data_IF_149308702231
#
_entry.id   IF_149308702231
#
_cell.length_a   1.000
_cell.length_b   1.000
_cell.length_c   1.000
_cell.angle_alpha   90.00
_cell.angle_beta   90.00
_cell.angle_gamma   90.00
#
_symmetry.space_group_name_H-M   'P 1'
#
loop_
_entity.id
_entity.type
_entity.pdbx_description
1 polymer ?
#
# COMPACT_ATOMS: atom_id res chain seq x y z
N UNK A 1 -39.32 -7.37 66.44
CA UNK A 1 -39.83 -8.01 64.79
C UNK A 1 -38.43 -7.34 64.79
N UNK A 2 -37.71 -8.17 64.32
CA UNK A 2 -36.18 -7.81 63.30
C UNK A 2 -36.85 -7.74 61.90
N UNK A 3 -36.13 -6.39 61.34
CA UNK A 3 -36.61 -5.97 60.01
C UNK A 3 -35.27 -6.17 59.10
N UNK A 4 -35.49 -7.21 57.85
CA UNK A 4 -34.65 -7.06 56.84
C UNK A 4 -34.01 -6.30 56.21
N UNK A 5 -32.87 -5.84 56.31
CA UNK A 5 -32.60 -4.75 55.59
C UNK A 5 -32.01 -5.42 53.95
N UNK A 6 -32.37 -5.21 52.89
CA UNK A 6 -32.27 -6.04 51.80
C UNK A 6 -31.03 -4.83 51.06
N UNK A 7 -29.86 -5.59 50.91
CA UNK A 7 -28.68 -4.78 50.27
C UNK A 7 -29.19 -4.98 48.61
N UNK A 8 -29.08 -3.95 48.14
CA UNK A 8 -29.55 -3.71 46.40
C UNK A 8 -28.18 -3.64 45.74
N UNK A 9 -27.19 -4.69 45.31
CA UNK A 9 -26.32 -4.71 44.80
C UNK A 9 -26.14 -4.38 43.12
N UNK A 10 -25.78 -2.80 42.88
CA UNK A 10 -26.25 -2.78 41.41
C UNK A 10 -24.75 -2.74 40.79
N UNK A 11 -24.98 -4.21 39.92
CA UNK A 11 -23.36 -4.54 39.32
C UNK A 11 -23.60 -3.38 38.40
N UNK A 12 -22.62 -2.44 38.31
CA UNK A 12 -22.20 -1.70 37.41
C UNK A 12 -21.09 -2.07 36.20
N UNK A 13 -21.63 -2.84 35.00
CA UNK A 13 -20.90 -3.12 33.97
C UNK A 13 -20.36 -1.85 33.34
N UNK A 14 -19.25 -1.60 33.65
CA UNK A 14 -17.97 -0.74 32.66
C UNK A 14 -18.40 -1.32 30.69
N UNK A 15 -18.58 -0.78 30.05
CA UNK A 15 -18.91 -1.30 28.85
C UNK A 15 -17.52 -0.70 28.73
N UNK A 16 -16.53 -1.67 28.09
CA UNK A 16 -15.10 -1.50 27.75
C UNK A 16 -15.58 -1.56 26.40
N UNK A 17 -15.24 -0.23 25.49
CA UNK A 17 -15.54 0.20 24.25
C UNK A 17 -14.02 -0.31 23.77
N UNK A 18 -14.36 -1.77 22.66
CA UNK A 18 -13.67 -2.20 22.25
C UNK A 18 -12.96 -1.02 21.29
N UNK A 19 -11.84 -0.64 20.63
CA UNK A 19 -10.82 0.19 19.87
C UNK A 19 -11.40 -0.29 18.30
N UNK A 20 -12.65 0.46 17.84
CA UNK A 20 -13.52 0.68 16.34
C UNK A 20 -12.25 1.25 15.35
N UNK A 21 -11.46 2.01 15.69
CA UNK A 21 -10.20 2.73 14.76
C UNK A 21 -9.98 1.81 13.59
N UNK A 22 -10.30 2.14 11.93
CA UNK A 22 -9.57 1.37 11.02
C UNK A 22 -8.34 1.55 11.30
N UNK A 23 -7.51 2.30 11.40
CA UNK A 23 -5.82 2.53 11.54
C UNK A 23 -5.54 1.44 12.72
N UNK A 24 -6.11 0.91 13.59
CA UNK A 24 -5.77 -0.09 14.60
C UNK A 24 -5.81 -1.84 14.11
N UNK A 25 -7.00 -1.89 13.60
CA UNK A 25 -8.03 -2.88 13.64
C UNK A 25 -7.83 -3.52 12.34
N UNK A 26 -7.78 -2.41 11.13
CA UNK A 26 -8.03 -2.84 9.12
C UNK A 26 -6.78 -3.19 8.81
N UNK A 27 -5.54 -4.07 9.60
CA UNK A 27 -4.41 -4.68 9.13
C UNK A 27 -5.04 -6.03 8.60
N UNK A 28 -4.05 -6.41 7.84
CA UNK A 28 -3.79 -7.95 7.60
C UNK A 28 -2.54 -8.03 7.89
N UNK A 29 -2.40 -8.84 9.42
CA UNK A 29 -1.48 -8.79 10.15
C UNK A 29 -1.68 -10.45 9.77
N UNK A 30 0.22 -10.47 9.77
CA UNK A 30 0.49 -12.20 9.42
C UNK A 30 0.92 -12.83 11.27
N UNK A 31 -0.73 -13.45 11.49
CA UNK A 31 -0.70 -14.53 12.37
C UNK A 31 -0.22 -15.89 12.07
N UNK A 32 0.28 -16.67 10.78
CA UNK A 32 -0.07 -17.78 10.31
C UNK A 32 1.79 -18.33 10.30
N UNK A 33 2.40 -17.17 9.90
CA UNK A 33 4.12 -17.42 9.61
C UNK A 33 4.15 -17.61 7.77
N UNK A 34 3.10 -17.11 7.65
CA UNK A 34 2.99 -17.12 6.12
C UNK A 34 4.03 -16.20 5.40
N UNK A 35 4.89 -16.55 4.29
CA UNK A 35 5.63 -15.90 3.85
C UNK A 35 5.47 -15.60 2.11
N UNK A 36 6.26 -14.31 1.84
CA UNK A 36 6.55 -14.28 0.32
C UNK A 36 6.71 -15.04 -0.85
N UNK A 37 5.93 -14.98 -2.11
CA UNK A 37 5.97 -15.69 -3.05
C UNK A 37 6.27 -14.98 -3.95
N UNK A 38 6.90 -15.59 -5.50
CA UNK A 38 7.14 -14.55 -6.24
C UNK A 38 7.17 -15.89 -7.67
N UNK A 39 7.19 -15.35 -9.06
CA UNK A 39 7.52 -15.70 -10.12
C UNK A 39 8.54 -15.30 -11.07
N UNK A 40 9.07 -15.66 -11.83
CA UNK A 40 10.13 -15.46 -12.82
C UNK A 40 9.82 -15.38 -14.39
N UNK A 41 10.22 -14.77 -15.19
CA UNK A 41 9.72 -14.79 -16.60
C UNK A 41 10.09 -16.31 -16.92
N UNK A 42 9.08 -16.81 -17.39
CA UNK A 42 9.49 -18.16 -18.33
C UNK A 42 8.80 -19.50 -17.46
N UNK A 43 8.46 -19.24 -16.13
CA UNK A 43 8.11 -20.26 -14.78
C UNK A 43 6.90 -19.29 -14.52
N UNK A 44 5.16 -20.87 -14.39
CA UNK A 44 4.69 -19.90 -14.07
C UNK A 44 4.33 -20.59 -12.47
N UNK A 45 5.08 -21.43 -11.91
CA UNK A 45 5.25 -21.89 -10.86
C UNK A 45 5.63 -21.38 -9.70
N UNK A 46 5.05 -20.70 -9.05
CA UNK A 46 5.37 -19.91 -8.15
C UNK A 46 7.12 -20.12 -6.86
N UNK A 47 7.54 -19.37 -6.70
CA UNK A 47 8.83 -19.93 -5.95
C UNK A 47 8.05 -19.18 -4.54
N UNK A 48 8.69 -19.79 -3.51
CA UNK A 48 8.08 -19.59 -1.88
C UNK A 48 9.72 -18.80 -1.45
N UNK A 49 9.42 -17.70 -1.22
CA UNK A 49 10.25 -16.56 -0.53
C UNK A 49 10.60 -17.22 1.14
N UNK A 50 11.51 -16.69 1.93
CA UNK A 50 11.95 -17.12 3.30
C UNK A 50 11.96 -15.95 3.76
N UNK A 51 11.02 -14.85 3.42
CA UNK A 51 10.37 -13.36 4.29
C UNK A 51 9.08 -13.12 3.95
N UNK A 52 9.04 -13.03 5.81
CA UNK A 52 7.07 -12.94 6.31
C UNK A 52 6.68 -11.85 5.43
N UNK A 53 5.49 -12.27 5.29
CA UNK A 53 4.41 -11.66 4.01
C UNK A 53 3.54 -10.94 5.05
N UNK A 54 3.11 -9.78 4.81
CA UNK A 54 1.93 -8.92 5.29
C UNK A 54 2.65 -8.14 6.36
N UNK A 55 1.28 -7.82 7.17
CA UNK A 55 2.13 -7.02 8.55
C UNK A 55 2.68 -7.84 9.60
N UNK A 56 3.46 -7.41 9.61
CA UNK A 56 3.97 -8.11 11.57
C UNK A 56 3.52 -7.43 12.36
N UNK A 57 3.70 -6.28 12.79
CA UNK A 57 2.55 -6.07 13.92
C UNK A 57 2.23 -4.70 13.94
N UNK A 58 1.24 -4.26 14.95
CA UNK A 58 0.48 -2.67 14.87
C UNK A 58 0.24 -3.04 16.34
N UNK A 59 1.44 -1.50 16.28
CA UNK A 59 0.70 -1.12 17.92
C UNK A 59 0.10 0.47 18.00
N UNK A 60 -0.47 1.23 18.71
CA UNK A 60 -0.64 2.58 18.80
C UNK A 60 -0.80 3.43 20.12
N UNK A 61 -0.66 4.35 20.27
CA UNK A 61 -0.28 5.11 21.56
C UNK A 61 -1.11 6.27 21.18
N UNK A 62 -2.64 5.82 22.38
CA UNK A 62 -3.78 6.71 22.19
C UNK A 62 -3.12 8.00 22.97
N UNK A 63 -2.31 8.48 23.70
CA UNK A 63 -1.84 9.69 24.13
C UNK A 63 -1.38 10.56 23.22
N UNK A 64 -0.50 10.01 22.35
CA UNK A 64 0.45 10.30 21.46
C UNK A 64 -0.30 10.68 19.74
N UNK A 65 -1.73 9.94 19.46
CA UNK A 65 -2.64 9.61 18.50
C UNK A 65 -2.00 9.27 17.27
N UNK A 66 -1.40 8.03 17.53
CA UNK A 66 -0.43 7.43 16.34
C UNK A 66 -0.93 6.04 16.42
N UNK A 67 -0.78 5.50 15.20
CA UNK A 67 -0.49 3.96 14.96
C UNK A 67 1.12 3.96 14.34
N UNK A 68 1.51 2.87 14.49
CA UNK A 68 2.98 2.43 13.93
C UNK A 68 2.23 0.82 13.57
N UNK A 69 2.74 0.52 12.10
CA UNK A 69 2.71 -0.34 11.55
C UNK A 69 4.13 -1.24 10.90
N UNK A 70 4.48 -1.97 11.51
CA UNK A 70 5.90 -3.14 11.39
C UNK A 70 5.27 -3.76 10.03
N UNK A 71 6.18 -3.61 8.92
CA UNK A 71 5.89 -4.34 7.38
C UNK A 71 7.18 -4.47 6.87
N UNK A 72 7.48 -5.97 5.98
CA UNK A 72 8.31 -6.11 5.49
C UNK A 72 8.10 -5.44 4.39
N UNK A 73 7.33 -5.43 3.73
CA UNK A 73 6.73 -4.63 2.49
C UNK A 73 6.46 -5.85 0.89
N UNK A 74 6.45 -7.07 1.36
CA UNK A 74 6.18 -8.24 1.10
C UNK A 74 4.79 -8.51 1.43
N UNK A 75 3.93 -8.64 -0.04
CA UNK A 75 2.48 -9.41 0.18
C UNK A 75 2.33 -10.78 0.08
N UNK A 76 1.21 -11.09 0.80
CA UNK A 76 0.47 -13.30 0.33
C UNK A 76 0.15 -13.40 -0.24
N UNK A 77 -0.13 -12.37 -1.37
CA UNK A 77 -0.14 -12.55 -3.14
C UNK A 77 1.18 -12.92 -3.48
N UNK A 78 1.35 -13.67 -5.18
CA UNK A 78 2.06 -13.91 -5.73
C UNK A 78 2.93 -12.58 -6.13
N UNK A 79 4.12 -11.99 -6.13
CA UNK A 79 4.77 -10.80 -6.95
C UNK A 79 4.94 -11.42 -8.42
N UNK A 80 5.00 -10.47 -9.24
CA UNK A 80 5.66 -10.61 -10.37
C UNK A 80 5.28 -11.71 -11.46
N UNK A 81 6.44 -11.85 -12.51
CA UNK A 81 7.41 -11.26 -12.44
C UNK A 81 6.92 -9.96 -13.68
N UNK A 82 8.60 -9.52 -13.56
CA UNK A 82 8.25 -8.11 -13.95
C UNK A 82 8.41 -8.07 -15.34
N UNK A 83 7.99 -7.48 -16.25
CA UNK A 83 8.27 -7.88 -17.85
C UNK A 83 9.06 -6.29 -18.39
N UNK A 84 9.33 -5.98 -17.77
CA UNK A 84 10.13 -4.65 -18.58
C UNK A 84 11.70 -4.83 -18.54
N UNK A 85 12.46 -6.42 -18.43
CA UNK A 85 13.57 -6.24 -18.01
C UNK A 85 14.36 -5.82 -16.62
N UNK A 86 13.30 -5.61 -15.95
CA UNK A 86 14.04 -5.44 -14.45
C UNK A 86 14.31 -7.14 -13.71
N UNK A 87 15.45 -7.19 -13.48
CA UNK A 87 15.51 -8.53 -12.99
C UNK A 87 15.28 -8.32 -11.24
N UNK A 88 15.23 -7.41 -11.13
CA UNK A 88 14.97 -7.19 -9.20
C UNK A 88 13.63 -8.22 -9.12
N UNK A 89 13.50 -8.93 -7.96
CA UNK A 89 12.56 -9.11 -6.89
C UNK A 89 12.05 -8.16 -5.58
N UNK A 90 11.07 -8.71 -5.60
CA UNK A 90 10.46 -7.92 -4.07
C UNK A 90 11.41 -8.25 -3.00
N UNK A 91 11.44 -7.27 -2.19
CA UNK A 91 12.80 -7.95 -1.44
C UNK A 91 12.42 -6.98 0.00
N UNK A 92 12.48 -7.45 1.17
CA UNK A 92 12.05 -6.97 2.52
C UNK A 92 12.88 -5.39 2.55
N UNK A 93 11.89 -4.57 3.42
CA UNK A 93 12.34 -3.28 2.99
C UNK A 93 12.54 -2.93 4.43
N UNK A 94 11.79 -3.50 5.81
CA UNK A 94 11.51 -3.54 6.93
C UNK A 94 11.19 -2.55 7.73
N UNK A 95 9.80 -1.68 7.28
CA UNK A 95 9.63 -0.59 7.52
C UNK A 95 9.08 -0.87 8.93
N UNK A 96 8.86 0.77 9.82
CA UNK A 96 7.77 0.95 10.33
C UNK A 96 6.86 2.43 9.61
N UNK A 97 5.86 2.29 9.82
CA UNK A 97 4.89 3.13 9.47
C UNK A 97 4.36 3.85 10.48
N UNK A 98 4.35 5.57 10.70
CA UNK A 98 3.88 6.04 11.35
C UNK A 98 2.22 6.59 10.79
N UNK A 99 1.27 6.39 11.58
CA UNK A 99 0.06 6.85 10.58
C UNK A 99 -1.23 7.41 11.95
N UNK A 100 -1.66 8.89 11.52
CA UNK A 100 -2.51 9.73 12.15
C UNK A 100 -3.97 9.00 12.85
N UNK A 101 -4.36 8.66 14.27
CA UNK A 101 -5.17 8.17 14.92
C UNK A 101 -6.83 9.09 14.36
N UNK A 102 -6.55 10.39 14.37
CA UNK A 102 -7.46 11.10 13.78
C UNK A 102 -6.84 12.41 13.33
N UNK A 103 -7.01 12.30 12.28
CA UNK A 103 -6.47 12.81 10.49
C UNK A 103 -7.77 14.38 10.24
N UNK A 104 -6.88 15.36 9.83
CA UNK A 104 -7.03 16.59 10.14
C UNK A 104 -7.69 17.02 8.81
N UNK A 105 -8.58 17.60 7.51
CA UNK A 105 -7.84 17.90 6.92
C UNK A 105 -7.71 19.13 6.99
N UNK A 106 -6.90 19.51 5.92
CA UNK A 106 -6.11 20.84 5.75
C UNK A 106 -7.02 21.55 4.63
N UNK A 107 -7.97 22.58 5.33
CA UNK A 107 -8.34 23.25 4.63
C UNK A 107 -7.73 24.93 3.59
N UNK A 108 -6.33 25.05 3.99
CA UNK A 108 -5.59 25.79 3.44
C UNK A 108 -4.70 25.46 1.83
N UNK A 109 -4.01 26.06 1.79
CA UNK A 109 -2.89 25.16 0.64
C UNK A 109 -2.68 23.87 0.96
N UNK A 110 -3.00 22.63 -0.20
CA UNK A 110 -2.84 21.46 -0.53
C UNK A 110 -1.12 21.43 -0.05
N UNK A 111 -0.79 20.74 0.23
CA UNK A 111 0.77 20.13 0.67
C UNK A 111 1.43 18.96 -0.31
N UNK A 112 1.67 19.68 -1.61
CA UNK A 112 2.58 18.46 -2.58
C UNK A 112 2.85 16.83 -1.86
N UNK A 113 2.35 15.96 -2.79
CA UNK A 113 3.03 14.48 -2.58
C UNK A 113 4.66 14.86 -2.81
N UNK A 114 5.67 13.94 -1.93
CA UNK A 114 6.71 13.59 -2.23
C UNK A 114 6.62 12.32 -2.97
N UNK A 115 7.91 12.00 -4.30
CA UNK A 115 8.19 11.46 -4.56
C UNK A 115 8.11 10.12 -3.87
N UNK A 116 7.82 8.70 -4.60
CA UNK A 116 8.26 7.33 -4.05
C UNK A 116 7.43 7.24 -2.88
N UNK A 117 7.07 6.49 -1.55
CA UNK A 117 5.82 6.19 -0.47
C UNK A 117 5.38 7.46 -0.20
N UNK A 118 4.22 7.46 -0.67
CA UNK A 118 3.23 8.51 0.62
C UNK A 118 2.14 7.54 1.24
N UNK A 119 2.00 6.37 0.83
CA UNK A 119 1.40 5.52 1.83
C UNK A 119 1.22 4.14 2.25
N UNK A 120 0.50 3.39 2.67
CA UNK A 120 0.81 1.98 2.83
C UNK A 120 -0.73 1.28 2.74
N UNK A 121 -0.94 0.37 2.09
CA UNK A 121 -1.96 -0.74 1.58
C UNK A 121 -1.90 -1.71 2.96
N UNK A 122 -2.90 -2.28 3.51
CA UNK A 122 -3.38 -2.93 4.56
C UNK A 122 -2.78 -4.17 4.98
N UNK A 123 -2.09 -4.90 3.85
CA UNK A 123 -1.01 -5.93 3.76
C UNK A 123 0.87 -5.53 3.97
N UNK A 124 0.86 -3.93 4.46
CA UNK A 124 2.30 -3.45 4.61
C UNK A 124 3.07 -3.25 2.88
N UNK A 125 2.24 -3.52 1.95
CA UNK A 125 3.00 -2.79 0.95
C UNK A 125 2.73 -1.49 0.58
N UNK A 126 3.59 -1.13 -0.07
CA UNK A 126 4.01 0.49 -0.44
C UNK A 126 2.83 1.30 -1.36
N UNK A 127 2.44 2.40 -1.20
CA UNK A 127 1.75 2.96 -1.86
C UNK A 127 2.49 4.11 -2.45
N UNK A 128 2.65 4.42 -4.01
CA UNK A 128 3.68 5.24 -4.23
C UNK A 128 2.87 6.29 -5.08
N UNK A 129 3.40 7.55 -4.94
CA UNK A 129 2.89 8.62 -5.60
C UNK A 129 2.79 8.75 -7.08
N UNK A 130 1.88 9.22 -7.76
CA UNK A 130 1.72 8.87 -9.51
C UNK A 130 2.79 8.94 -9.85
N UNK A 131 3.27 9.63 -9.64
CA UNK A 131 5.15 10.03 -10.58
C UNK A 131 5.67 8.74 -10.78
N UNK A 132 6.61 8.78 -11.88
CA UNK A 132 7.41 7.67 -12.01
C UNK A 132 8.90 8.33 -11.86
N UNK A 133 8.98 9.67 -11.50
CA UNK A 133 10.26 10.25 -11.41
C UNK A 133 10.92 10.61 -12.59
N UNK A 134 10.05 10.75 -13.91
CA UNK A 134 10.58 11.44 -15.20
C UNK A 134 9.73 12.71 -15.24
N UNK A 135 10.23 14.14 -15.61
CA UNK A 135 9.36 15.57 -15.98
C UNK A 135 9.78 15.93 -17.26
N UNK A 136 8.62 16.90 -17.71
CA UNK A 136 9.08 17.61 -19.08
C UNK A 136 10.36 18.81 -18.39
N UNK A 137 11.06 18.89 -19.06
CA UNK A 137 11.86 20.07 -18.49
C UNK A 137 11.89 21.30 -20.12
N UNK A 138 11.24 22.56 -19.39
CA UNK A 138 11.26 23.40 -20.37
C UNK A 138 12.07 24.54 -20.87
N UNK A 139 12.75 24.48 -20.44
CA UNK A 139 14.12 24.92 -20.83
C UNK A 139 14.75 23.72 -21.35
N UNK A 140 15.09 23.03 -21.25
CA UNK A 140 15.85 22.04 -22.53
C UNK A 140 14.94 21.29 -23.35
N UNK A 141 13.70 21.42 -23.33
CA UNK A 141 12.51 21.48 -24.52
C UNK A 141 12.43 19.63 -24.61
N UNK A 142 12.54 18.51 -23.67
CA UNK A 142 13.00 17.33 -23.36
C UNK A 142 12.67 16.65 -21.67
N UNK A 143 12.35 15.27 -21.87
CA UNK A 143 12.60 14.73 -20.68
C UNK A 143 13.64 14.99 -19.68
N UNK A 144 13.69 15.12 -18.55
CA UNK A 144 14.53 14.63 -17.81
C UNK A 144 13.88 13.79 -16.22
N UNK A 145 14.98 13.54 -15.21
CA UNK A 145 13.91 12.35 -14.33
C UNK A 145 14.26 11.29 -14.45
N UNK A 146 14.34 10.06 -13.54
CA UNK A 146 14.62 9.05 -14.20
C UNK A 146 15.62 8.04 -14.64
N UNK A 147 15.70 6.95 -15.02
CA UNK A 147 16.71 6.13 -15.72
C UNK A 147 16.70 7.20 -17.31
N UNK A 148 18.13 7.16 -17.61
CA UNK A 148 18.28 7.12 -19.18
C UNK A 148 18.16 8.74 -19.50
N UNK A 149 17.87 9.90 -18.41
CA UNK A 149 17.21 11.16 -18.91
C UNK A 149 18.23 11.80 -18.14
N UNK A 150 18.63 13.04 -18.50
CA UNK A 150 19.49 14.15 -18.02
C UNK A 150 18.70 14.37 -16.65
N UNK A 151 18.97 14.99 -15.53
CA UNK A 151 18.48 15.85 -14.39
C UNK A 151 17.91 16.70 -14.38
N UNK A 152 16.47 16.61 -13.87
CA UNK A 152 15.40 17.89 -14.01
C UNK A 152 16.30 18.80 -12.64
N UNK A 153 15.98 20.21 -13.30
CA UNK A 153 16.37 21.41 -12.53
C UNK A 153 15.36 21.05 -10.89
N UNK A 154 16.41 21.49 -10.10
CA UNK A 154 16.05 21.35 -8.97
C UNK A 154 16.64 19.99 -7.90
N UNK A 155 17.11 19.58 -9.04
CA UNK A 155 17.36 17.98 -8.41
C UNK A 155 15.92 16.87 -8.33
N UNK A 156 16.85 15.64 -7.92
CA UNK A 156 15.99 14.60 -7.62
C UNK A 156 14.95 14.64 -6.86
N UNK A 157 13.66 14.33 -6.78
CA UNK A 157 12.27 14.64 -5.95
C UNK A 157 11.85 15.71 -5.92
N UNK A 158 11.97 16.77 -6.98
CA UNK A 158 11.40 18.14 -7.17
C UNK A 158 10.45 17.87 -7.76
N UNK A 159 9.42 18.28 -7.30
CA UNK A 159 8.34 18.43 -8.08
C UNK A 159 8.52 19.38 -9.29
N UNK A 160 7.99 18.95 -10.35
CA UNK A 160 8.13 19.91 -11.88
C UNK A 160 6.76 20.05 -12.21
N UNK A 161 6.44 21.19 -13.10
CA UNK A 161 5.08 21.77 -13.75
C UNK A 161 4.54 20.54 -14.65
N UNK A 162 5.29 19.76 -14.62
CA UNK A 162 4.83 18.70 -15.97
C UNK A 162 5.48 17.06 -15.32
N UNK A 163 4.69 16.15 -14.59
CA UNK A 163 5.58 14.95 -14.18
C UNK A 163 4.25 14.10 -15.25
N UNK A 164 5.22 13.30 -15.56
CA UNK A 164 4.83 11.60 -16.34
C UNK A 164 4.18 10.81 -15.55
N UNK A 165 2.97 10.30 -16.08
CA UNK A 165 2.12 9.45 -15.26
C UNK A 165 2.97 8.19 -15.16
N UNK A 166 3.00 7.69 -13.90
CA UNK A 166 3.62 6.09 -14.04
C UNK A 166 2.71 5.09 -14.21
N UNK A 167 1.48 5.20 -14.42
CA UNK A 167 0.71 3.99 -14.36
C UNK A 167 0.72 3.57 -16.27
N UNK A 168 0.47 4.53 -17.23
CA UNK A 168 1.07 4.34 -18.34
C UNK A 168 2.14 4.16 -18.94
N UNK A 169 3.34 5.08 -18.34
CA UNK A 169 4.68 4.54 -18.15
C UNK A 169 5.34 3.45 -17.88
N UNK A 170 4.96 2.96 -16.87
CA UNK A 170 5.42 1.83 -16.26
C UNK A 170 4.69 0.64 -16.24
N UNK A 171 3.44 0.57 -17.02
CA UNK A 171 2.91 -0.31 -17.15
C UNK A 171 3.73 -1.57 -17.52
N UNK A 172 4.00 -2.00 -18.44
CA UNK A 172 5.42 -2.73 -19.48
C UNK A 172 6.01 -4.00 -18.04
N UNK A 173 6.41 -3.18 -17.06
CA UNK A 173 7.13 -3.32 -15.83
C UNK A 173 6.20 -3.86 -14.60
N UNK A 174 4.60 -3.61 -14.84
CA UNK A 174 3.36 -4.18 -13.45
C UNK A 174 3.32 -5.94 -14.01
N UNK A 175 3.36 -6.68 -12.46
CA UNK A 175 2.87 -7.47 -12.72
C UNK A 175 1.10 -7.88 -12.87
N UNK A 176 1.16 -9.16 -12.37
CA UNK A 176 -0.87 -8.95 -12.61
C UNK A 176 -1.63 -8.65 -11.32
N UNK A 177 -0.77 -8.07 -9.97
CA UNK A 177 -1.85 -7.29 -9.24
C UNK A 177 -1.67 -5.69 -9.58
N UNK A 178 -0.79 -5.51 -10.61
CA UNK A 178 -0.26 -3.76 -10.90
C UNK A 178 0.48 -3.03 -10.27
N UNK A 179 1.51 -3.80 -10.00
CA UNK A 179 2.46 -3.35 -8.90
C UNK A 179 4.43 -3.89 -9.71
N UNK A 180 5.00 -3.39 -9.41
CA UNK A 180 6.53 -3.06 -9.68
C UNK A 180 7.26 -2.68 -8.47
N UNK A 181 8.86 -2.79 -9.04
CA UNK A 181 9.83 -2.44 -7.88
C UNK A 181 10.97 -1.18 -8.39
N UNK A 182 11.24 -1.23 -7.18
CA UNK A 182 11.71 0.29 -6.94
C UNK A 182 13.28 -0.09 -5.97
N UNK A 183 14.45 -0.59 -6.48
CA UNK A 183 15.22 -1.64 -5.30
C UNK A 183 14.77 -2.39 -5.12
N UNK A 184 13.81 -3.33 -5.14
CA UNK A 184 13.59 -4.51 -4.39
C UNK A 184 12.76 -3.98 -3.79
N UNK A 185 11.91 -2.34 -3.30
CA UNK A 185 10.60 -2.07 -2.79
C UNK A 185 9.24 -2.38 -3.67
N UNK A 186 8.23 -3.20 -3.77
CA UNK A 186 7.59 -3.28 -4.48
C UNK A 186 6.50 -2.65 -3.81
N UNK A 187 5.25 -2.05 -4.75
CA UNK A 187 4.86 -1.00 -4.56
C UNK A 187 3.52 -0.62 -5.75
N UNK A 188 2.66 -0.34 -5.40
CA UNK A 188 1.35 0.35 -6.46
C UNK A 188 1.53 1.84 -6.06
N UNK A 189 1.19 2.25 -7.97
CA UNK A 189 0.82 3.87 -8.12
C UNK A 189 -0.36 4.03 -8.04
N UNK A 190 -1.47 2.82 -8.25
CA UNK A 190 -2.64 2.60 -8.49
C UNK A 190 -3.41 1.57 -7.87
N UNK A 191 -4.56 1.60 -8.22
CA UNK A 191 -5.60 0.37 -7.81
C UNK A 191 -4.77 -1.00 -7.86
N UNK A 192 -4.39 -1.33 -5.99
CA UNK A 192 -4.10 -2.85 -6.23
C UNK A 192 -4.94 -4.10 -6.57
N UNK A 193 -5.65 -3.87 -7.32
CA UNK A 193 -6.66 -5.53 -8.05
C UNK A 193 -5.56 -5.99 -8.76
N UNK A 194 -6.45 -7.10 -9.33
CA UNK A 194 -5.35 -7.79 -10.58
C UNK A 194 -5.82 -7.11 -11.92
N UNK A 195 -4.88 -7.22 -12.78
CA UNK A 195 -5.20 -6.75 -14.18
C UNK A 195 -6.64 -7.47 -14.86
N UNK A 196 -6.36 -8.83 -14.50
CA UNK A 196 -7.40 -9.54 -14.95
C UNK A 196 -9.20 -9.49 -14.85
N UNK A 197 -9.06 -8.35 -13.22
CA UNK A 197 -10.52 -7.84 -12.67
C UNK A 197 -11.26 -6.55 -13.29
N UNK A 198 -9.84 -5.98 -14.62
CA UNK A 198 -10.32 -4.38 -15.08
C UNK A 198 -11.87 -4.95 -15.82
N UNK A 199 -12.65 -3.65 -16.14
CA UNK A 199 -13.45 -3.71 -17.09
C UNK A 199 -12.66 -3.75 -18.59
N UNK A 200 -11.42 -3.13 -18.96
CA UNK A 200 -10.57 -3.36 -19.66
C UNK A 200 -9.14 -3.36 -19.70
N UNK A 201 -8.99 -4.93 -19.70
CA UNK A 201 -8.02 -5.63 -19.41
C UNK A 201 -6.79 -4.96 -20.36
N UNK A 202 -5.98 -4.27 -19.81
CA UNK A 202 -4.91 -3.49 -20.42
C UNK A 202 -3.55 -4.21 -20.53
N UNK A 203 -3.49 -5.80 -19.69
CA UNK A 203 -2.69 -6.47 -19.75
C UNK A 203 -2.86 -7.62 -19.61
N UNK A 204 -2.19 -9.28 -20.37
CA UNK A 204 -2.23 -10.30 -19.90
C UNK A 204 -1.70 -11.30 -19.51
N UNK A 205 -0.64 -9.97 -18.78
CA UNK A 205 0.05 -10.68 -17.20
C UNK A 205 -0.33 -12.13 -16.52
N UNK A 206 -1.85 -12.00 -16.18
CA UNK A 206 -2.33 -12.75 -15.40
C UNK A 206 -2.82 -13.61 -15.57
N UNK A 207 -2.71 -13.99 -16.92
CA UNK A 207 -3.21 -15.57 -17.85
C UNK A 207 -2.19 -16.30 -17.89
N UNK A 208 -0.77 -16.25 -17.36
CA UNK A 208 0.26 -17.34 -17.07
C UNK A 208 0.75 -17.06 -15.60
N UNK A 209 0.59 -15.91 -15.16
CA UNK A 209 1.46 -15.31 -13.85
C UNK A 209 -0.14 -15.37 -13.12
N UNK A 210 -1.21 -15.58 -12.61
CA UNK A 210 -2.30 -14.90 -11.77
C UNK A 210 -1.49 -14.45 -9.96
N UNK A 211 -2.65 -13.69 -9.78
CA UNK A 211 -2.56 -12.97 -8.51
C UNK A 211 -3.91 -12.78 -8.10
N UNK A 212 -3.95 -12.92 -6.77
CA UNK A 212 -5.26 -12.56 -6.22
C UNK A 212 -5.02 -11.00 -6.04
N UNK A 213 -4.06 -10.51 -5.95
CA UNK A 213 -3.85 -8.86 -5.72
C UNK A 213 -4.59 -8.47 -3.93
N UNK A 214 -4.63 -7.53 -4.00
CA UNK A 214 -5.30 -7.14 -2.67
C UNK A 214 -6.34 -7.16 -2.35
N UNK A 215 -6.86 -7.09 -3.34
CA UNK A 215 -8.81 -6.93 -3.19
C UNK A 215 -9.72 -7.40 -4.89
N UNK A 216 -10.05 -7.90 -4.23
CA UNK A 216 -11.45 -8.73 -5.42
C UNK A 216 -12.41 -7.19 -5.86
N UNK A 217 -12.89 -6.67 -7.44
CA UNK A 217 -13.88 -5.57 -7.27
C UNK A 217 -14.95 -5.99 -7.15
N UNK A 218 -16.35 -5.83 -6.32
CA UNK A 218 -17.55 -6.32 -6.25
C UNK A 218 -18.22 -5.13 -6.17
N UNK A 219 -18.96 -5.33 -7.35
CA UNK A 219 -20.10 -3.80 -7.16
C UNK A 219 -21.67 -4.01 -6.59
N UNK A 220 -21.83 -5.14 -6.05
CA UNK A 220 -22.78 -5.85 -5.13
C UNK A 220 -22.09 -5.68 -3.37
N UNK A 221 -21.12 -4.95 -3.35
CA UNK A 221 -20.68 -4.59 -1.94
C UNK A 221 -20.38 -3.32 -1.78
N UNK A 222 -19.47 -2.75 -0.50
CA UNK A 222 -19.15 -1.83 -0.25
C UNK A 222 -17.81 -1.96 -0.49
N UNK A 223 -16.66 -0.60 -0.66
CA UNK A 223 -15.50 -0.56 -1.01
C UNK A 223 -15.18 -0.97 0.37
N UNK A 224 -13.79 -1.64 -0.09
CA UNK A 224 -13.09 -2.33 1.33
C UNK A 224 -12.22 -1.44 1.49
N UNK A 225 -11.65 -1.13 2.83
CA UNK A 225 -10.10 -0.38 3.26
C UNK A 225 -9.13 -1.00 2.44
N UNK A 226 -8.53 -0.56 1.85
CA UNK A 226 -7.27 -0.75 1.44
C UNK A 226 -6.00 -0.10 1.70
N UNK A 227 -6.04 1.00 2.39
CA UNK A 227 -4.89 1.67 2.85
C UNK A 227 -4.69 2.60 3.92
N UNK A 228 -3.74 3.44 3.83
CA UNK A 228 -4.07 4.56 4.78
C UNK A 228 -2.98 5.45 3.94
N UNK A 229 -2.86 6.68 3.45
CA UNK A 229 -2.08 8.29 3.14
C UNK A 229 -1.42 8.15 4.85
N UNK A 230 -0.28 8.97 4.01
CA UNK A 230 0.64 8.94 5.46
C UNK A 230 0.14 10.65 6.53
N UNK A 231 -0.99 11.10 5.92
CA UNK A 231 -1.62 12.15 6.64
C UNK A 231 -2.93 11.36 7.37
N UNK A 232 -2.92 10.21 7.26
CA UNK A 232 -3.77 9.25 7.79
C UNK A 232 -5.18 9.25 7.42
N UNK A 233 -5.55 9.45 6.46
CA UNK A 233 -6.96 9.38 5.43
C UNK A 233 -6.69 8.24 5.22
N UNK A 234 -7.76 7.32 5.43
CA UNK A 234 -8.55 6.16 4.18
C UNK A 234 -8.46 6.04 3.47
N UNK A 235 -7.90 4.81 2.68
CA UNK A 235 -7.87 4.91 1.23
C UNK A 235 -8.95 3.43 1.08
N UNK A 236 -10.00 3.47 -0.01
CA UNK A 236 -10.84 2.47 -0.01
C UNK A 236 -10.95 2.12 -1.82
N UNK A 237 -11.49 0.87 -1.87
CA UNK A 237 -11.32 0.21 -3.13
C UNK A 237 -12.74 0.50 -3.77
N UNK A 238 -12.71 0.02 -5.87
CA UNK A 238 -13.61 0.18 -6.12
C UNK A 238 -14.66 -1.30 -5.99
#
# INVERSE_FOLDING_TARGET
MRKPITILSFLFALAINAQTNPAITGWLQNTTGITGRHYITGNATPFNDAVAANVQSVKYDANLDWVYVAATGIPAYITGPFQDGNPSLATAQNKIFKIPLNPTQNTGTATATTGGNIGIFINGVALFDYRDGVAWSSTTNALCGGPGNPTCAGGMGTTQAWNRDAIPAERAGFDCSKAHLAMGNYHHHQNPSAFNLDLNVLSTVCSTYPSDALYVINPNQHSPLLGFTYDGFPIYGA
#
